data_IF_210730883176
#
_entry.id   IF_210730883176
#
_cell.length_a   1.000
_cell.length_b   1.000
_cell.length_c   1.000
_cell.angle_alpha   90.00
_cell.angle_beta   90.00
_cell.angle_gamma   90.00
#
_symmetry.space_group_name_H-M   'P 1'
#
loop_
_entity.id
_entity.type
_entity.pdbx_description
1 polymer ?
#
# COMPACT_ATOMS: atom_id res chain seq x y z
N UNK A 1 4.67 4.90 13.64
CA UNK A 1 3.33 5.27 14.27
C UNK A 1 2.82 3.73 13.69
N UNK A 2 1.86 2.81 14.58
CA UNK A 2 0.83 2.14 14.00
C UNK A 2 -0.11 2.84 13.19
N UNK A 3 -0.72 2.13 12.21
CA UNK A 3 -2.06 2.22 10.95
C UNK A 3 -3.20 2.02 12.08
N UNK A 4 -4.29 2.87 11.39
CA UNK A 4 -5.16 2.24 12.40
C UNK A 4 -5.94 1.49 11.80
N UNK A 5 -6.77 0.70 12.48
CA UNK A 5 -7.33 -0.59 12.24
C UNK A 5 -8.15 -0.78 11.00
N UNK A 6 -9.22 0.91 10.98
CA UNK A 6 -10.41 0.42 9.56
C UNK A 6 -9.67 0.60 8.59
N UNK A 7 -8.74 1.34 8.44
CA UNK A 7 -7.88 1.16 6.83
C UNK A 7 -7.16 -0.33 6.35
N UNK A 8 -6.77 -0.78 7.55
CA UNK A 8 -5.89 -2.11 7.39
C UNK A 8 -5.57 -3.07 8.22
N UNK A 9 -5.66 -4.44 7.76
CA UNK A 9 -5.75 -5.46 8.26
C UNK A 9 -4.36 -5.88 8.80
N UNK A 10 -4.15 -6.62 10.25
CA UNK A 10 -2.74 -6.81 10.42
C UNK A 10 -2.19 -5.72 10.85
N UNK A 11 -1.17 -5.94 11.05
CA UNK A 11 -0.26 -4.71 12.34
C UNK A 11 0.71 -4.66 11.15
N UNK A 12 0.80 -3.11 10.92
CA UNK A 12 1.25 -2.06 9.70
C UNK A 12 1.65 -0.74 10.76
N UNK A 13 2.80 0.02 10.36
CA UNK A 13 3.35 0.97 10.77
C UNK A 13 3.63 1.88 9.66
N UNK A 14 3.56 2.44 9.91
CA UNK A 14 4.31 3.84 9.03
C UNK A 14 4.58 5.17 9.59
N UNK A 15 5.88 6.08 8.29
CA UNK A 15 6.37 7.23 8.94
C UNK A 15 6.23 7.99 7.45
N UNK A 16 6.35 8.88 7.90
CA UNK A 16 7.39 9.67 6.48
C UNK A 16 8.58 9.79 6.40
N UNK A 17 8.99 9.88 5.13
CA UNK A 17 10.48 9.40 4.58
C UNK A 17 10.95 11.21 4.71
N UNK A 18 10.13 12.01 4.52
CA UNK A 18 10.73 13.38 4.48
C UNK A 18 9.43 14.23 4.64
N UNK A 19 9.15 15.64 5.65
CA UNK A 19 8.45 16.41 5.36
C UNK A 19 7.66 16.77 3.65
N UNK A 20 6.22 17.04 3.68
CA UNK A 20 6.05 17.45 2.41
C UNK A 20 6.69 18.51 2.16
N UNK A 21 7.04 18.93 1.05
CA UNK A 21 7.51 20.06 0.39
C UNK A 21 6.71 21.10 -0.54
N UNK A 22 6.14 22.46 -0.02
CA UNK A 22 5.40 22.74 -0.52
C UNK A 22 3.58 22.55 -0.18
N UNK A 23 2.79 23.24 -0.75
CA UNK A 23 1.46 22.72 -1.01
C UNK A 23 0.87 21.52 -1.71
N UNK A 24 1.21 21.47 -2.97
CA UNK A 24 1.43 20.64 -3.99
C UNK A 24 2.50 19.27 -3.79
N UNK A 25 2.89 18.70 -2.46
CA UNK A 25 4.07 18.12 -2.04
C UNK A 25 4.04 16.83 -2.97
N UNK A 26 4.66 16.31 -2.82
CA UNK A 26 4.96 15.11 -3.14
C UNK A 26 5.25 13.90 -1.88
N UNK A 27 4.09 13.07 -1.21
CA UNK A 27 3.79 12.71 -0.17
C UNK A 27 4.55 11.46 -0.28
N UNK A 28 5.52 11.21 1.10
CA UNK A 28 6.56 9.59 0.83
C UNK A 28 6.33 9.12 2.42
N UNK A 29 6.24 8.31 2.42
CA UNK A 29 6.36 7.00 3.20
C UNK A 29 6.56 5.80 3.18
N UNK A 30 7.63 5.38 4.62
CA UNK A 30 7.72 4.43 4.42
C UNK A 30 6.47 3.51 5.03
N UNK A 31 6.37 2.20 4.46
CA UNK A 31 5.37 1.54 5.61
C UNK A 31 5.64 0.16 5.30
N UNK A 32 5.76 -0.34 6.99
CA UNK A 32 5.71 -2.22 6.85
C UNK A 32 4.67 -2.55 7.36
N UNK A 33 4.70 -3.84 6.48
CA UNK A 33 3.58 -4.90 7.10
C UNK A 33 4.41 -5.77 7.55
N UNK A 34 3.46 -6.14 8.81
CA UNK A 34 3.54 -7.83 9.26
C UNK A 34 3.11 -8.76 8.49
N UNK A 35 3.59 -10.16 8.66
CA UNK A 35 3.23 -10.79 7.85
C UNK A 35 1.69 -11.23 7.63
N UNK A 36 1.33 -11.38 6.31
CA UNK A 36 -0.46 -11.36 5.99
C UNK A 36 -0.96 -9.74 6.49
N UNK A 37 -0.62 -8.98 6.85
CA UNK A 37 -0.98 -7.67 7.25
C UNK A 37 -1.57 -6.57 5.59
N UNK A 38 -2.24 -5.88 5.26
CA UNK A 38 -2.45 -5.37 4.31
C UNK A 38 -3.41 -4.09 4.37
N UNK A 39 -3.67 -3.94 3.58
CA UNK A 39 -4.85 -2.34 3.15
C UNK A 39 -5.81 -2.53 2.89
N UNK A 40 -6.14 -2.14 3.80
CA UNK A 40 -7.84 -2.00 2.78
C UNK A 40 -7.67 -1.84 1.11
N UNK A 41 -9.21 -1.62 0.73
CA UNK A 41 -9.25 -1.40 -0.27
C UNK A 41 -8.99 0.37 -0.65
N UNK A 42 -8.63 1.02 -1.47
CA UNK A 42 -8.12 2.27 -2.06
C UNK A 42 -7.72 2.86 -2.88
N UNK A 43 -7.23 4.02 -3.29
CA UNK A 43 -7.12 4.76 -4.54
C UNK A 43 -6.85 5.76 -3.99
N UNK A 44 -5.98 6.15 -5.30
CA UNK A 44 -5.09 7.58 -5.52
C UNK A 44 -5.16 8.18 -6.78
N UNK A 45 -5.79 9.95 -6.67
CA UNK A 45 -6.44 10.20 -7.36
C UNK A 45 -5.54 10.51 -8.92
N UNK A 46 -4.09 10.61 -8.18
CA UNK A 46 -3.17 10.96 -9.48
C UNK A 46 -2.17 9.88 -9.68
N UNK A 47 -2.47 8.93 -8.90
CA UNK A 47 -1.49 7.15 -8.88
C UNK A 47 -0.88 7.22 -7.90
N UNK A 48 -0.08 6.44 -7.85
CA UNK A 48 1.26 5.90 -6.30
C UNK A 48 2.20 4.71 -7.18
N UNK A 49 3.36 5.80 -6.61
CA UNK A 49 4.63 4.17 -7.08
C UNK A 49 4.80 3.87 -5.56
N UNK A 50 5.34 2.18 -5.71
CA UNK A 50 5.65 1.76 -4.63
C UNK A 50 7.04 1.09 -4.99
N UNK A 51 7.68 1.35 -4.02
CA UNK A 51 9.53 0.67 -4.21
C UNK A 51 9.51 -0.56 -3.27
N UNK A 52 9.70 -1.70 -3.15
CA UNK A 52 9.85 -2.84 -2.32
C UNK A 52 11.03 -2.54 -1.60
N UNK A 53 11.36 -2.17 -0.28
CA UNK A 53 12.72 -2.26 0.30
C UNK A 53 13.44 -3.29 0.85
N UNK A 54 11.77 -3.71 1.48
CA UNK A 54 12.33 -5.38 2.05
C UNK A 54 11.37 -6.43 2.06
N UNK A 55 11.43 -7.22 2.41
CA UNK A 55 10.37 -8.94 2.41
C UNK A 55 9.79 -9.10 0.54
N UNK A 56 8.78 -9.48 1.05
CA UNK A 56 7.68 -9.96 0.13
C UNK A 56 6.18 -9.45 0.23
N UNK A 57 5.59 -9.07 -1.00
CA UNK A 57 4.62 -8.64 -0.93
C UNK A 57 3.35 -8.83 -1.90
N UNK A 58 2.11 -8.58 -1.69
CA UNK A 58 1.21 -8.63 -3.00
C UNK A 58 0.14 -7.25 -3.35
N UNK A 59 0.56 -6.96 -4.25
CA UNK A 59 -0.38 -5.78 -5.07
C UNK A 59 -1.51 -6.55 -5.94
N UNK A 60 -3.02 -5.84 -5.85
CA UNK A 60 -4.13 -6.57 -6.62
C UNK A 60 -4.75 -5.54 -6.74
N UNK A 61 -5.41 -5.03 -7.84
CA UNK A 61 -6.49 -4.33 -7.74
C UNK A 61 -8.02 -4.93 -8.13
N UNK A 62 -9.11 -4.19 -8.52
CA UNK A 62 -10.55 -4.73 -7.90
C UNK A 62 -10.90 -5.63 -9.17
N UNK A 63 -10.55 -5.71 -10.17
CA UNK A 63 -10.24 -6.26 -11.70
C UNK A 63 -10.03 -7.49 -11.88
N UNK A 64 -8.99 -7.71 -10.77
CA UNK A 64 -8.40 -9.55 -10.92
C UNK A 64 -7.03 -9.36 -10.85
N UNK A 65 -6.10 -8.10 -11.49
CA UNK A 65 -4.67 -8.19 -11.41
C UNK A 65 -4.28 -8.37 -10.44
N UNK A 66 -3.09 -9.27 -10.15
CA UNK A 66 -2.60 -9.65 -8.91
C UNK A 66 -1.19 -9.87 -9.41
N UNK A 67 0.02 -9.36 -8.52
CA UNK A 67 1.03 -9.21 -9.00
C UNK A 67 1.78 -9.65 -7.42
N UNK A 68 3.05 -10.63 -7.01
CA UNK A 68 3.72 -10.97 -5.94
C UNK A 68 5.35 -9.89 -6.25
N UNK A 69 5.15 -9.32 -5.49
CA UNK A 69 6.30 -8.17 -5.15
C UNK A 69 7.76 -8.58 -4.44
N UNK A 70 8.60 -8.14 -4.35
CA UNK A 70 10.07 -8.56 -3.56
C UNK A 70 10.96 -7.60 -3.49
N UNK A 71 11.83 -7.20 -2.84
CA UNK A 71 12.73 -6.47 -2.70
C UNK A 71 13.48 -5.54 -3.94
N UNK A 72 13.11 -4.39 -4.33
CA UNK A 72 13.69 -4.45 -5.26
C UNK A 72 13.02 -3.40 -6.66
N UNK A 73 11.97 -4.61 -6.18
CA UNK A 73 10.19 -4.34 -7.05
C UNK A 73 9.87 -2.79 -7.18
N UNK A 74 9.48 -1.85 -8.67
CA UNK A 74 8.96 -1.15 -8.26
C UNK A 74 7.35 -1.05 -9.09
N UNK A 75 6.04 -0.79 -8.32
CA UNK A 75 4.90 -1.04 -8.88
C UNK A 75 4.29 0.71 -9.41
N UNK A 76 3.92 0.76 -10.34
CA UNK A 76 3.56 1.71 -10.85
C UNK A 76 1.54 1.36 -10.66
N UNK A 77 0.63 2.10 -9.91
CA UNK A 77 -0.71 2.24 -9.64
C UNK A 77 -0.95 3.18 -10.29
N UNK A 78 -1.76 3.03 -11.17
CA UNK A 78 -2.56 4.34 -12.59
C UNK A 78 -3.32 5.29 -11.39
N UNK A 79 -3.98 6.93 -11.84
CA UNK A 79 -4.55 7.18 -11.01
C UNK A 79 -5.99 6.87 -11.09
N UNK A 80 -6.57 6.62 -10.19
CA UNK A 80 -7.96 6.14 -9.81
C UNK A 80 -8.14 4.67 -9.55
N UNK A 81 -6.88 3.91 -9.66
CA UNK A 81 -7.36 2.29 -9.57
C UNK A 81 -7.49 2.08 -8.05
N UNK A 82 -8.53 1.70 -8.12
CA UNK A 82 -9.00 0.51 -6.59
C UNK A 82 -8.04 -0.38 -6.56
N UNK A 83 -7.40 -0.56 -5.72
CA UNK A 83 -6.20 -1.54 -5.10
C UNK A 83 -5.70 -1.88 -3.67
N UNK A 84 -5.29 -2.99 -3.29
CA UNK A 84 -4.55 -3.05 -2.11
C UNK A 84 -3.28 -3.70 -2.15
N UNK A 85 -2.44 -3.47 -1.49
CA UNK A 85 -1.37 -3.79 -0.98
C UNK A 85 -1.03 -4.33 0.36
N UNK A 86 -0.10 -5.37 0.49
CA UNK A 86 -0.01 -6.17 1.66
C UNK A 86 1.28 -7.11 0.98
N UNK A 87 1.73 -7.63 2.90
CA UNK A 87 2.97 -8.48 2.95
C UNK A 87 2.36 -10.06 2.42
N UNK A 88 3.08 -10.87 2.19
CA UNK A 88 2.63 -12.29 1.95
C UNK A 88 2.82 -12.95 3.05
N UNK A 89 1.83 -14.39 3.03
CA UNK A 89 1.36 -14.85 4.77
C UNK A 89 2.49 -14.69 5.38
N UNK A 90 3.59 -15.70 4.89
CA UNK A 90 5.33 -15.95 5.59
C UNK A 90 5.73 -15.08 5.67
N UNK A 91 5.87 -13.46 4.87
CA UNK A 91 7.26 -12.69 5.16
C UNK A 91 6.54 -11.28 5.38
N UNK A 92 7.46 -10.59 6.17
CA UNK A 92 7.06 -8.94 6.35
C UNK A 92 7.33 -8.55 4.64
N UNK A 93 6.87 -7.41 4.52
CA UNK A 93 7.07 -6.36 3.65
C UNK A 93 7.08 -4.93 4.16
N UNK A 94 8.30 -4.34 3.69
CA UNK A 94 8.43 -2.77 3.72
C UNK A 94 8.38 -1.91 2.31
N UNK A 95 7.56 -1.24 2.24
CA UNK A 95 7.55 -0.57 0.82
C UNK A 95 7.86 1.33 1.25
N UNK A 96 8.43 1.57 0.05
CA UNK A 96 8.47 3.12 0.16
C UNK A 96 7.04 3.40 -0.63
N UNK A 97 6.24 4.64 -0.21
CA UNK A 97 5.15 5.07 -1.12
C UNK A 97 5.39 6.44 -1.08
N UNK A 98 4.73 6.76 -3.10
CA UNK A 98 4.92 8.11 -3.80
C UNK A 98 4.08 8.22 -4.03
N UNK A 99 3.04 9.46 -3.48
CA UNK A 99 1.92 10.19 -4.16
C UNK A 99 1.64 11.42 -4.20
N UNK A 100 0.98 12.30 -5.30
CA UNK A 100 0.71 13.36 -4.96
C UNK A 100 -0.44 13.39 -5.28
N UNK A 101 -1.53 14.92 -5.18
CA UNK A 101 -2.75 14.72 -5.70
C UNK A 101 -3.47 14.92 -4.53
N UNK A 102 -3.46 15.12 -3.36
CA UNK A 102 -3.98 14.99 -2.20
C UNK A 102 -4.01 13.79 -0.86
N UNK A 103 -5.18 13.31 -0.34
CA UNK A 103 -5.13 12.10 0.40
C UNK A 103 -5.75 10.41 -0.14
N UNK A 104 -5.43 9.92 0.32
CA UNK A 104 -5.53 8.76 -0.02
C UNK A 104 -7.64 8.89 0.11
N UNK A 105 -8.33 8.02 -0.83
CA UNK A 105 -9.35 7.47 -1.01
C UNK A 105 -9.76 6.41 -0.63
N UNK A 106 -10.54 5.88 0.80
CA UNK A 106 -10.76 4.80 1.67
C UNK A 106 -11.87 4.37 0.97
N UNK A 107 -12.28 2.80 0.46
CA UNK A 107 -13.76 2.67 0.26
C UNK A 107 -14.44 1.86 0.47
N UNK A 108 -13.84 2.33 2.15
CA UNK A 108 -15.17 1.70 3.37
C UNK A 108 -15.21 0.32 3.11
N UNK A 109 -13.97 -0.96 2.74
CA UNK A 109 -13.91 -2.20 2.92
C UNK A 109 -12.54 -2.35 3.19
N UNK A 110 -12.65 -3.51 3.87
CA UNK A 110 -11.27 -4.43 4.22
C UNK A 110 -11.16 -5.74 3.31
N UNK A 111 -10.27 -5.74 2.55
CA UNK A 111 -10.19 -7.23 1.84
C UNK A 111 -9.64 -8.48 3.24
N UNK A 112 -10.64 -9.28 2.46
CA UNK A 112 -10.87 -10.67 3.02
C UNK A 112 -10.17 -11.37 3.10
N UNK A 113 -10.35 -12.51 3.37
CA UNK A 113 -9.61 -14.17 3.63
C UNK A 113 -9.50 -14.40 2.14
N UNK A 114 -10.67 -14.25 1.16
CA UNK A 114 -10.88 -14.83 -0.26
C UNK A 114 -9.78 -14.20 -1.05
N UNK A 115 -10.35 -12.76 -0.66
CA UNK A 115 -9.57 -11.64 -1.88
C UNK A 115 -7.88 -11.47 -1.56
N UNK A 116 -7.49 -11.87 -0.12
CA UNK A 116 -6.08 -12.14 -0.57
C UNK A 116 -5.89 -12.89 -0.62
N UNK A 117 -6.32 -14.31 -0.32
CA UNK A 117 -5.85 -15.41 -1.34
C UNK A 117 -5.54 -15.64 -2.07
N UNK A 118 -6.30 -15.01 -3.31
CA UNK A 118 -6.45 -14.75 -4.31
C UNK A 118 -7.57 -15.61 -5.20
#
# INVERSE_FOLDING_TARGET
MEAPEEDFTGRVWFGPLAPPVHDAALNTLAVMFSPGARTAWHRHVEGQVLYVAHGNGIVANETGDRVEVAAGDTVIIPPGEVHWHGATPDAHMMHLSLTTGGPTEWMGRKVNEQDYAG
#
